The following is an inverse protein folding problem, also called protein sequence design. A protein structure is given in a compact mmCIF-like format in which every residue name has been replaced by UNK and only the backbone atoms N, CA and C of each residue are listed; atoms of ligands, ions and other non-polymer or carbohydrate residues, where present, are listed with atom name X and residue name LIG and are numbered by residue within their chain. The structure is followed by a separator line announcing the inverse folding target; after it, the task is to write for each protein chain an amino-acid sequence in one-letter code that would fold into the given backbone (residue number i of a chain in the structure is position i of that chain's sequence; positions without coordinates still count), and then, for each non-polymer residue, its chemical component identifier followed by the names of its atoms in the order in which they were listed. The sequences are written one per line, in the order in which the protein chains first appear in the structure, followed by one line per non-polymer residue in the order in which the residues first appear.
data_IF_454532325624
#
_entry.id   IF_454532325624
#
_cell.length_a   1.000
_cell.length_b   1.000
_cell.length_c   1.000
_cell.angle_alpha   90.00
_cell.angle_beta   90.00
_cell.angle_gamma   90.00
#
_symmetry.space_group_name_H-M   'P 1'
#
loop_
_entity.id
_entity.type
_entity.pdbx_description
1 polymer ?
#
# COMPACT_ATOMS: atom_id res chain seq x y z
N UNK A 1 -69.25 43.82 20.31
CA UNK A 1 -67.74 43.70 19.57
C UNK A 1 -67.42 45.30 20.89
N UNK A 2 -66.27 45.49 20.90
CA UNK A 2 -64.82 44.78 20.43
C UNK A 2 -64.31 44.38 21.92
N UNK A 3 -62.82 43.50 22.18
CA UNK A 3 -61.13 43.60 22.01
C UNK A 3 -60.15 42.54 21.63
N UNK A 4 -59.52 42.17 20.51
CA UNK A 4 -58.81 41.24 20.86
C UNK A 4 -57.10 42.04 21.40
N UNK A 5 -57.20 41.54 22.46
CA UNK A 5 -55.59 42.43 22.82
C UNK A 5 -54.59 41.17 22.12
N UNK A 6 -53.96 42.53 21.35
CA UNK A 6 -52.32 42.02 20.65
C UNK A 6 -51.38 41.60 21.61
N UNK A 7 -50.77 40.71 21.09
CA UNK A 7 -49.64 39.65 21.66
C UNK A 7 -48.76 40.15 20.28
N UNK A 8 -48.25 41.01 20.42
CA UNK A 8 -46.67 41.38 20.25
C UNK A 8 -45.43 41.91 20.51
N UNK A 9 -44.49 41.77 20.97
CA UNK A 9 -43.66 42.11 21.29
C UNK A 9 -42.66 41.62 22.16
N UNK A 10 -41.91 40.37 21.91
CA UNK A 10 -40.69 39.75 22.15
C UNK A 10 -39.95 39.05 21.82
N UNK A 11 -40.41 39.18 20.20
CA UNK A 11 -39.07 38.67 19.47
C UNK A 11 -38.26 39.54 18.60
N UNK A 12 -38.00 40.94 18.68
CA UNK A 12 -37.47 41.58 18.18
C UNK A 12 -36.05 41.79 18.43
N UNK A 13 -35.71 41.68 19.87
CA UNK A 13 -34.75 42.56 20.34
C UNK A 13 -33.07 41.60 20.21
N UNK A 14 -33.68 40.19 20.05
CA UNK A 14 -32.04 38.97 19.71
C UNK A 14 -32.06 39.07 18.41
N UNK A 15 -32.99 39.35 17.31
CA UNK A 15 -32.64 39.21 15.84
C UNK A 15 -31.89 40.29 15.53
N UNK A 16 -32.08 41.60 15.96
CA UNK A 16 -31.40 42.83 15.54
C UNK A 16 -30.21 42.80 15.64
N UNK A 17 -29.74 42.14 16.86
CA UNK A 17 -28.29 41.78 17.74
C UNK A 17 -27.21 41.41 16.65
N UNK A 18 -27.68 40.07 16.21
CA UNK A 18 -27.28 39.19 15.15
C UNK A 18 -27.50 40.05 13.73
N UNK A 19 -28.12 40.42 13.55
CA UNK A 19 -28.28 41.06 11.89
C UNK A 19 -27.32 42.63 11.97
N UNK A 20 -26.93 43.38 13.30
CA UNK A 20 -25.90 44.13 13.30
C UNK A 20 -24.43 43.69 13.38
N UNK A 21 -24.56 42.57 13.78
CA UNK A 21 -23.29 41.87 14.12
C UNK A 21 -22.84 41.29 12.68
N UNK A 22 -23.43 40.19 11.69
CA UNK A 22 -23.25 39.83 10.43
C UNK A 22 -23.37 41.02 9.25
N UNK A 23 -23.59 42.19 9.80
CA UNK A 23 -23.48 43.49 8.92
C UNK A 23 -22.04 44.41 9.06
N UNK A 24 -21.09 43.66 10.38
CA UNK A 24 -20.13 44.42 10.70
C UNK A 24 -18.98 43.52 10.12
N UNK A 25 -19.33 42.26 10.11
CA UNK A 25 -18.11 41.03 9.56
C UNK A 25 -17.96 41.50 7.58
N UNK A 26 -17.05 41.50 7.70
CA UNK A 26 -16.72 41.91 6.34
C UNK A 26 -16.58 40.14 5.51
N UNK A 27 -17.99 39.41 5.07
CA UNK A 27 -18.01 38.39 4.36
C UNK A 27 -17.04 38.15 3.11
N UNK A 28 -16.39 38.97 2.68
CA UNK A 28 -15.47 39.03 1.76
C UNK A 28 -14.18 37.99 2.52
N UNK A 29 -13.60 38.62 3.53
CA UNK A 29 -12.81 37.92 5.02
C UNK A 29 -13.50 36.50 4.93
N UNK A 30 -14.49 35.95 5.38
CA UNK A 30 -14.78 35.25 5.22
C UNK A 30 -14.75 34.08 4.48
N UNK A 31 -15.12 34.29 2.79
CA UNK A 31 -14.97 33.71 1.91
C UNK A 31 -13.42 33.17 1.40
N UNK A 32 -13.24 34.63 1.46
CA UNK A 32 -11.77 34.23 1.57
C UNK A 32 -10.38 33.15 2.30
N UNK A 33 -10.93 33.50 3.75
CA UNK A 33 -10.53 32.44 4.59
C UNK A 33 -11.25 30.87 4.21
N UNK A 34 -12.26 30.91 4.03
CA UNK A 34 -13.19 29.52 3.41
C UNK A 34 -12.20 28.90 1.87
N UNK A 35 -11.81 29.69 0.99
CA UNK A 35 -10.97 29.72 -0.31
C UNK A 35 -9.72 29.18 0.48
N UNK A 36 -9.07 29.83 0.93
CA UNK A 36 -7.65 29.66 1.64
C UNK A 36 -7.19 28.02 1.89
N UNK A 37 -8.74 27.44 2.99
CA UNK A 37 -9.13 26.07 3.81
C UNK A 37 -9.31 25.35 2.93
N UNK A 38 -10.45 25.51 2.01
CA UNK A 38 -10.53 24.76 1.19
C UNK A 38 -9.28 24.37 -0.04
N UNK A 39 -8.51 24.82 -0.04
CA UNK A 39 -6.99 25.03 -1.02
C UNK A 39 -6.04 24.12 -0.55
N UNK A 40 -5.72 24.47 0.82
CA UNK A 40 -5.58 23.68 1.96
C UNK A 40 -5.49 22.09 1.55
N UNK A 41 -6.59 21.82 1.56
CA UNK A 41 -7.66 20.56 2.17
C UNK A 41 -7.05 19.74 0.65
N UNK A 42 -7.39 20.57 -0.61
CA UNK A 42 -7.17 19.79 -1.40
C UNK A 42 -5.35 19.36 -1.75
N UNK A 43 -4.55 20.25 -1.18
CA UNK A 43 -3.38 20.13 -1.43
C UNK A 43 -2.58 19.28 -0.33
N UNK A 44 -3.50 19.06 0.40
CA UNK A 44 -2.93 17.79 1.38
C UNK A 44 -3.55 16.30 0.82
N UNK A 45 -4.66 16.40 0.43
CA UNK A 45 -5.16 14.85 -0.58
C UNK A 45 -4.04 15.01 -1.74
N UNK A 46 -3.46 15.80 -2.41
CA UNK A 46 -3.07 15.38 -3.66
C UNK A 46 -1.41 15.09 -2.91
N UNK A 47 -1.15 15.80 -2.14
CA UNK A 47 0.49 15.19 -1.48
C UNK A 47 0.38 13.91 -1.06
N UNK A 48 -0.64 13.41 -0.48
CA UNK A 48 -1.14 12.25 0.26
C UNK A 48 -1.21 11.14 -1.14
N UNK A 49 -1.75 11.42 -1.97
CA UNK A 49 -2.52 10.86 -3.35
C UNK A 49 -0.87 10.55 -3.85
N UNK A 50 0.31 11.30 -4.34
CA UNK A 50 1.30 10.99 -4.65
C UNK A 50 2.66 10.18 -4.05
N UNK A 51 2.32 10.25 -2.47
CA UNK A 51 3.34 9.56 -2.12
C UNK A 51 2.55 7.80 -1.64
N UNK A 52 1.01 7.51 -2.27
CA UNK A 52 0.59 6.59 -1.70
C UNK A 52 1.01 5.64 -3.37
N UNK A 53 0.85 6.28 -4.47
CA UNK A 53 1.04 5.75 -5.92
C UNK A 53 2.46 5.28 -6.31
N UNK A 54 3.58 6.55 -5.34
CA UNK A 54 5.20 5.94 -5.47
C UNK A 54 5.23 4.25 -4.46
N UNK A 55 4.64 4.02 -3.67
CA UNK A 55 5.33 3.41 -2.58
C UNK A 55 4.33 2.16 -3.15
N UNK A 56 2.90 2.11 -3.45
CA UNK A 56 2.14 0.94 -4.97
C UNK A 56 3.14 0.66 -5.91
N UNK A 57 3.91 1.46 -6.46
CA UNK A 57 4.69 1.08 -7.59
C UNK A 57 5.63 0.28 -7.11
N UNK A 58 6.52 0.77 -5.66
CA UNK A 58 7.30 -0.27 -5.43
C UNK A 58 7.29 -1.23 -5.09
N UNK A 59 5.75 -1.57 -4.14
CA UNK A 59 4.92 -3.11 -3.76
C UNK A 59 4.60 -3.79 -5.33
N UNK A 60 4.12 -3.10 -5.80
CA UNK A 60 4.16 -4.22 -7.37
C UNK A 60 5.01 -4.35 -8.15
N UNK A 61 6.29 -3.86 -8.38
CA UNK A 61 7.80 -4.77 -8.26
C UNK A 61 8.19 -5.25 -7.89
N UNK A 62 8.22 -5.34 -6.29
CA UNK A 62 8.65 -6.71 -5.35
C UNK A 62 8.03 -7.45 -5.43
N UNK A 63 6.13 -7.18 -5.70
CA UNK A 63 5.58 -8.53 -6.05
C UNK A 63 5.90 -9.22 -7.28
N UNK A 64 6.20 -8.90 -8.47
CA UNK A 64 6.50 -8.73 -9.67
C UNK A 64 7.58 -9.84 -9.73
N UNK A 65 8.76 -9.49 -9.25
CA UNK A 65 10.20 -9.73 -9.10
C UNK A 65 9.92 -11.16 -8.25
N UNK A 66 8.90 -11.12 -7.05
CA UNK A 66 9.07 -12.42 -6.64
C UNK A 66 8.10 -13.72 -7.07
N UNK A 67 7.30 -13.27 -7.72
CA UNK A 67 6.39 -13.64 -9.14
C UNK A 67 7.24 -14.30 -10.11
N UNK A 68 8.06 -13.48 -10.42
CA UNK A 68 9.10 -14.33 -11.18
C UNK A 68 10.29 -15.03 -11.05
N UNK A 69 10.77 -15.17 -9.89
CA UNK A 69 11.40 -15.66 -9.03
C UNK A 69 10.62 -17.14 -9.00
N UNK A 70 9.80 -17.27 -8.32
CA UNK A 70 9.18 -18.38 -7.94
C UNK A 70 8.90 -19.34 -9.54
N UNK A 71 8.20 -18.54 -10.76
CA UNK A 71 8.24 -19.33 -11.50
C UNK A 71 9.46 -19.73 -12.20
N UNK A 72 10.49 -19.38 -11.90
CA UNK A 72 12.03 -20.24 -12.20
C UNK A 72 12.60 -20.73 -11.28
N UNK A 73 11.95 -20.75 -10.47
CA UNK A 73 12.28 -21.91 -9.13
C UNK A 73 11.49 -23.18 -9.55
N UNK A 74 10.01 -23.22 -9.70
CA UNK A 74 9.38 -24.09 -9.83
C UNK A 74 9.54 -24.87 -11.45
N UNK A 75 9.91 -24.33 -12.30
CA UNK A 75 10.40 -24.66 -13.34
C UNK A 75 12.15 -25.66 -13.25
N UNK A 76 12.72 -24.87 -12.45
CA UNK A 76 13.78 -25.71 -11.93
C UNK A 76 14.09 -27.28 -11.50
N UNK A 77 12.82 -26.88 -10.59
CA UNK A 77 12.55 -27.98 -9.78
C UNK A 77 11.86 -29.12 -10.30
N UNK A 78 11.22 -28.91 -11.46
CA UNK A 78 10.44 -29.65 -12.25
C UNK A 78 11.56 -30.13 -13.02
N UNK A 79 12.32 -29.83 -13.06
CA UNK A 79 13.92 -30.66 -14.02
C UNK A 79 14.71 -30.99 -13.31
N UNK A 80 14.83 -31.33 -11.77
CA UNK A 80 15.51 -31.85 -10.97
C UNK A 80 14.60 -33.55 -10.76
N UNK A 81 13.15 -33.28 -11.05
CA UNK A 81 12.66 -34.40 -10.92
C UNK A 81 12.69 -35.18 -12.20
N UNK A 82 13.57 -34.86 -13.12
CA UNK A 82 13.57 -35.06 -14.89
C UNK A 82 13.85 -37.02 -14.54
N UNK A 83 13.48 -37.93 -15.89
CA UNK A 83 13.87 -39.10 -15.81
C UNK A 83 15.82 -38.87 -16.28
N UNK A 84 15.67 -37.92 -17.34
CA UNK A 84 16.60 -37.41 -18.16
C UNK A 84 18.01 -36.92 -17.11
N UNK A 85 19.07 -37.86 -16.54
CA UNK A 85 20.00 -37.31 -15.60
C UNK A 85 21.05 -36.09 -16.13
N UNK A 86 20.95 -35.73 -17.76
CA UNK A 86 21.24 -34.29 -18.17
C UNK A 86 20.10 -33.15 -17.92
N UNK A 87 19.35 -33.37 -17.55
CA UNK A 87 18.02 -32.42 -17.50
C UNK A 87 18.38 -32.34 -15.73
N UNK A 88 17.97 -33.33 -15.13
CA UNK A 88 18.38 -33.32 -13.60
C UNK A 88 19.24 -32.48 -13.34
N UNK A 89 20.65 -32.70 -13.62
CA UNK A 89 21.93 -31.60 -13.52
C UNK A 89 21.23 -30.28 -14.00
N UNK A 90 21.08 -29.93 -14.83
CA UNK A 90 20.65 -29.01 -15.31
C UNK A 90 19.76 -28.04 -14.25
N UNK A 91 18.69 -29.01 -13.55
CA UNK A 91 17.81 -28.26 -13.36
C UNK A 91 18.60 -27.70 -11.51
N UNK A 92 19.62 -28.84 -11.31
CA UNK A 92 20.40 -28.26 -9.96
C UNK A 92 20.99 -27.19 -10.03
N UNK A 93 22.05 -26.91 -11.63
CA UNK A 93 22.69 -25.86 -11.64
C UNK A 93 21.84 -24.82 -11.91
N UNK A 94 20.71 -24.50 -12.57
CA UNK A 94 19.60 -23.62 -12.41
C UNK A 94 19.04 -23.10 -11.27
N UNK A 95 18.78 -24.45 -10.13
CA UNK A 95 18.23 -23.72 -8.43
C UNK A 95 19.74 -23.14 -8.18
N UNK A 96 21.28 -23.21 -8.28
CA UNK A 96 22.16 -23.15 -7.85
C UNK A 96 22.59 -21.31 -8.37
N UNK A 97 21.99 -20.77 -9.61
CA UNK A 97 22.00 -19.68 -10.03
C UNK A 97 20.80 -18.84 -9.25
N UNK A 98 19.83 -18.91 -8.74
CA UNK A 98 19.05 -18.61 -8.88
C UNK A 98 18.95 -18.55 -7.30
N UNK A 99 19.90 -19.29 -6.16
CA UNK A 99 19.88 -18.89 -5.01
C UNK A 99 20.82 -17.54 -4.86
N UNK A 100 21.64 -17.21 -6.28
CA UNK A 100 22.95 -16.13 -6.27
C UNK A 100 22.16 -14.75 -6.82
N UNK A 101 20.84 -15.17 -7.44
CA UNK A 101 20.67 -13.95 -8.20
C UNK A 101 20.20 -13.02 -7.47
N UNK A 102 19.83 -12.03 -7.78
CA UNK A 102 19.29 -10.61 -7.11
C UNK A 102 18.10 -10.51 -6.99
N UNK A 103 17.13 -11.23 -7.99
CA UNK A 103 15.81 -11.02 -7.10
C UNK A 103 15.37 -12.30 -6.08
N UNK A 104 16.45 -13.05 -5.45
CA UNK A 104 16.21 -14.11 -4.32
C UNK A 104 16.11 -13.17 -3.24
N UNK A 105 14.77 -12.77 -2.57
CA UNK A 105 15.15 -12.32 -1.22
C UNK A 105 15.77 -13.28 -0.19
N UNK A 106 16.10 -13.07 0.89
CA UNK A 106 16.57 -13.77 2.06
C UNK A 106 15.75 -15.09 2.51
N UNK A 107 14.81 -14.94 2.51
CA UNK A 107 13.74 -16.05 2.43
C UNK A 107 13.71 -16.91 1.98
N UNK A 108 14.04 -16.64 0.33
CA UNK A 108 14.09 -17.79 -0.59
C UNK A 108 15.28 -18.09 -0.91
N UNK A 109 16.27 -18.00 -0.13
CA UNK A 109 17.53 -17.83 -0.24
C UNK A 109 17.98 -19.10 1.04
N UNK A 110 17.31 -19.07 2.31
CA UNK A 110 16.80 -19.68 3.14
C UNK A 110 16.48 -21.34 3.07
N UNK A 111 15.55 -20.59 2.00
CA UNK A 111 14.58 -22.17 1.73
C UNK A 111 15.88 -23.09 0.74
N UNK A 112 16.24 -22.20 -0.18
CA UNK A 112 17.20 -23.29 -1.08
C UNK A 112 18.55 -24.07 -0.20
N UNK A 113 18.61 -23.32 1.08
CA UNK A 113 19.56 -23.50 1.13
C UNK A 113 19.74 -24.84 2.41
N UNK A 114 18.07 -24.69 3.23
CA UNK A 114 17.71 -25.72 3.70
C UNK A 114 17.63 -26.95 2.82
N UNK A 115 16.94 -27.33 1.50
CA UNK A 115 17.14 -28.06 0.55
C UNK A 115 17.97 -28.81 0.26
N UNK A 116 19.29 -28.19 -0.41
CA UNK A 116 20.25 -28.43 -0.33
C UNK A 116 20.97 -29.16 1.19
N UNK A 117 21.03 -28.59 1.79
CA UNK A 117 21.26 -29.32 3.16
C UNK A 117 20.59 -30.48 3.53
N UNK A 118 19.49 -30.76 3.28
CA UNK A 118 18.60 -31.80 3.39
C UNK A 118 19.10 -32.97 2.38
N UNK A 119 19.36 -32.76 1.68
CA UNK A 119 19.80 -33.49 -0.02
C UNK A 119 21.18 -33.90 0.49
N UNK A 120 22.35 -33.34 1.04
CA UNK A 120 23.65 -33.86 1.53
C UNK A 120 22.70 -34.68 2.59
N UNK A 121 22.00 -34.45 3.58
CA UNK A 121 21.96 -35.61 4.78
C UNK A 121 21.53 -36.82 4.34
N UNK A 122 20.50 -36.64 2.90
CA UNK A 122 20.28 -38.03 2.46
C UNK A 122 21.17 -38.87 2.08
N UNK A 123 22.48 -38.13 1.55
CA UNK A 123 23.40 -38.91 0.97
C UNK A 123 24.58 -39.49 1.42
N UNK A 124 24.46 -39.48 2.72
CA UNK A 124 25.42 -40.04 3.32
C UNK A 124 24.80 -41.89 3.45
N UNK A 125 25.49 -42.53 3.03
CA UNK A 125 25.01 -43.99 3.33
C UNK A 125 25.03 -43.96 4.62
N UNK A 126 24.81 -45.06 5.87
CA UNK A 126 24.98 -45.41 6.95
C UNK A 126 26.50 -46.57 6.58
N UNK A 127 27.44 -45.81 6.65
CA UNK A 127 28.54 -46.58 6.90
C UNK A 127 28.74 -47.26 8.16
N UNK A 128 28.19 -48.66 8.35
CA UNK A 128 27.71 -49.80 8.99
C UNK A 128 28.13 -51.04 8.25
#
# INVERSE_FOLDING_TARGET
MPEVRRRLGRGTVVGMGVALWLCRVDWDVVIRLLQVFIAGAVLVIAQRGLRNTTRSLVQKTESDNRTEWWKRYTWAMEKVYDRREEVTVMGWDAINVLSRSSLATQTEVEIINCLVMRRFSRAEPEEG
#
